data_IF_723547335100
#
_entry.id   IF_723547335100
#
_cell.length_a   1.000
_cell.length_b   1.000
_cell.length_c   1.000
_cell.angle_alpha   90.00
_cell.angle_beta   90.00
_cell.angle_gamma   90.00
#
_symmetry.space_group_name_H-M   'P 1'
#
loop_
_entity.id
_entity.type
_entity.pdbx_description
1 polymer ?
#
# COMPACT_ATOMS: atom_id res chain seq x y z
N UNK A 1 13.64 3.63 6.41
CA UNK A 1 14.67 4.53 6.13
C UNK A 1 15.78 4.13 5.70
N UNK A 2 16.78 3.09 6.49
CA UNK A 2 17.84 2.29 6.11
C UNK A 2 17.63 2.07 4.64
N UNK A 3 16.60 1.71 3.50
CA UNK A 3 16.48 1.34 2.25
C UNK A 3 16.35 2.20 1.69
N UNK A 4 16.09 3.38 2.18
CA UNK A 4 16.04 4.53 1.04
C UNK A 4 17.70 5.86 1.43
N UNK A 5 17.92 6.03 2.41
CA UNK A 5 19.10 6.33 2.85
C UNK A 5 20.18 5.32 1.69
N UNK A 6 20.40 4.09 1.45
CA UNK A 6 21.11 3.10 0.60
C UNK A 6 20.31 3.13 -0.34
N UNK A 7 19.47 3.19 -0.55
CA UNK A 7 19.03 3.34 -2.15
C UNK A 7 19.53 5.01 -3.00
N UNK A 8 19.34 6.07 -1.98
CA UNK A 8 19.73 7.34 -2.40
C UNK A 8 20.19 8.57 -1.72
N UNK A 9 21.30 7.76 -0.74
CA UNK A 9 22.12 8.54 0.06
C UNK A 9 21.62 9.18 1.42
N UNK A 10 20.15 9.53 0.95
CA UNK A 10 19.43 10.12 2.55
C UNK A 10 18.42 10.08 2.39
N UNK A 11 17.49 9.66 3.17
CA UNK A 11 16.18 10.11 3.18
C UNK A 11 15.27 11.45 2.38
N UNK A 12 16.02 12.29 2.65
CA UNK A 12 15.67 13.89 1.40
C UNK A 12 15.80 13.62 0.27
N UNK A 13 16.93 12.69 -0.28
CA UNK A 13 17.03 12.45 -1.92
C UNK A 13 16.46 11.34 -2.00
N UNK A 14 16.19 10.38 -1.32
CA UNK A 14 14.93 9.63 -1.34
C UNK A 14 13.72 10.02 -1.75
N UNK A 15 13.18 11.21 -0.83
CA UNK A 15 11.40 11.82 -0.94
C UNK A 15 11.85 12.35 -2.52
N UNK A 16 12.69 13.30 -2.84
CA UNK A 16 13.16 13.88 -4.22
C UNK A 16 12.31 13.01 -5.12
N UNK A 17 13.02 11.77 -5.09
CA UNK A 17 12.72 10.62 -6.03
C UNK A 17 11.84 10.03 -5.99
N UNK A 18 11.26 9.77 -4.65
CA UNK A 18 9.31 9.63 -4.55
C UNK A 18 8.54 10.44 -5.31
N UNK A 19 8.48 11.71 -5.39
CA UNK A 19 7.76 12.67 -5.75
C UNK A 19 8.28 13.43 -7.12
N UNK A 20 9.47 12.97 -7.83
CA UNK A 20 9.70 13.12 -8.92
C UNK A 20 9.04 11.53 -9.82
N UNK A 21 8.98 10.82 -9.13
CA UNK A 21 8.03 9.48 -9.51
C UNK A 21 6.71 9.44 -9.34
N UNK A 22 6.32 10.26 -8.57
CA UNK A 22 4.70 10.16 -8.60
C UNK A 22 4.10 11.08 -9.43
N UNK A 23 5.09 12.52 -9.89
CA UNK A 23 4.87 13.22 -11.24
C UNK A 23 4.91 12.57 -12.47
N UNK A 24 5.72 11.65 -12.78
CA UNK A 24 6.02 11.19 -13.73
C UNK A 24 4.81 10.30 -13.88
N UNK A 25 4.26 9.75 -13.05
CA UNK A 25 2.47 8.62 -13.10
C UNK A 25 1.84 9.53 -13.32
N UNK A 26 1.86 11.09 -13.16
CA UNK A 26 0.92 11.86 -13.65
C UNK A 26 -0.36 12.24 -12.14
N UNK A 27 0.52 12.01 -11.06
CA UNK A 27 -0.04 12.12 -9.77
C UNK A 27 -0.28 13.75 -9.40
N UNK A 28 -1.38 14.21 -9.36
CA UNK A 28 -1.29 16.00 -9.65
C UNK A 28 -1.96 16.09 -7.54
N UNK A 29 -2.07 15.36 -7.09
CA UNK A 29 -2.41 14.47 -5.84
C UNK A 29 -1.69 14.90 -4.53
N UNK A 30 -0.78 14.24 -4.94
CA UNK A 30 0.75 13.65 -4.06
C UNK A 30 2.03 14.50 -4.05
N UNK A 31 2.10 14.42 -2.33
CA UNK A 31 3.36 15.11 -1.85
C UNK A 31 3.56 14.33 -0.75
N UNK A 32 4.61 13.60 -1.10
CA UNK A 32 6.05 12.67 0.02
C UNK A 32 6.93 13.88 0.69
N UNK A 33 6.71 13.72 2.13
CA UNK A 33 7.69 14.28 3.26
C UNK A 33 8.53 13.18 3.69
N UNK A 34 8.00 11.85 3.62
CA UNK A 34 8.98 11.15 4.76
C UNK A 34 8.95 9.65 3.50
N UNK A 35 9.75 8.42 3.70
CA UNK A 35 9.51 7.42 2.69
C UNK A 35 8.98 6.15 3.63
N UNK A 36 8.63 6.71 4.87
CA UNK A 36 7.54 5.74 5.53
C UNK A 36 5.94 5.82 6.36
N UNK A 37 5.69 7.46 5.53
CA UNK A 37 4.03 6.92 5.54
C UNK A 37 4.16 7.91 6.80
N UNK A 38 4.54 7.86 7.81
CA UNK A 38 4.26 9.10 9.13
C UNK A 38 4.22 10.76 8.54
N UNK A 39 2.88 10.42 9.67
CA UNK A 39 2.19 12.15 9.36
C UNK A 39 3.55 13.12 9.69
N UNK A 40 3.61 14.19 8.61
CA UNK A 40 4.28 15.41 8.27
C UNK A 40 3.71 16.37 7.39
N UNK A 41 3.67 17.47 7.93
CA UNK A 41 3.08 18.97 6.97
C UNK A 41 3.11 18.95 5.66
N UNK A 42 2.37 18.36 5.01
CA UNK A 42 1.87 18.65 3.62
C UNK A 42 2.07 17.31 3.20
N UNK A 43 2.62 16.24 3.98
CA UNK A 43 2.60 14.75 3.31
C UNK A 43 0.90 14.29 3.31
N UNK A 44 0.49 14.15 1.93
CA UNK A 44 -0.46 13.14 1.42
C UNK A 44 -0.44 12.71 0.11
N UNK A 45 -1.59 12.27 -0.35
CA UNK A 45 -2.16 11.76 -1.66
C UNK A 45 -3.67 11.52 -1.76
N UNK A 46 -3.90 11.37 -3.09
CA UNK A 46 -5.48 10.75 -3.20
C UNK A 46 -5.54 9.56 -3.60
N UNK A 47 -6.99 8.99 -3.38
CA UNK A 47 -7.33 7.72 -3.71
C UNK A 47 -6.15 7.45 -5.41
N UNK A 48 -7.13 8.04 -6.21
CA UNK A 48 -6.87 8.21 -7.53
C UNK A 48 -5.67 8.13 -7.68
N UNK A 49 -4.33 8.74 -7.01
CA UNK A 49 -2.89 8.71 -7.42
C UNK A 49 -2.36 7.48 -6.68
N UNK A 50 -2.56 7.28 -5.68
CA UNK A 50 -2.49 5.49 -4.67
C UNK A 50 -2.78 4.62 -6.01
N UNK A 51 -4.03 4.45 -6.46
CA UNK A 51 -4.11 3.83 -7.83
C UNK A 51 -3.09 4.28 -8.56
N UNK A 52 -3.23 4.84 -8.97
CA UNK A 52 -1.84 5.01 -9.94
C UNK A 52 -0.01 4.53 -10.18
N UNK A 53 0.06 4.64 -8.32
CA UNK A 53 1.06 4.11 -7.98
C UNK A 53 1.33 2.68 -7.96
N UNK A 54 0.06 1.87 -7.26
CA UNK A 54 -0.09 0.61 -6.62
C UNK A 54 -0.17 0.42 -8.30
N UNK A 55 -0.85 0.08 -9.23
CA UNK A 55 -0.96 -0.08 -10.71
C UNK A 55 0.52 -0.58 -11.31
N UNK A 56 1.69 0.28 -11.01
CA UNK A 56 2.84 0.45 -11.49
C UNK A 56 3.90 -0.45 -10.59
N UNK A 57 3.74 -0.40 -9.36
CA UNK A 57 4.13 -0.89 -8.57
C UNK A 57 3.94 -2.81 -8.56
N UNK A 58 2.85 -2.81 -8.87
CA UNK A 58 2.65 -4.30 -8.82
C UNK A 58 2.49 -4.95 -10.41
N UNK A 59 3.53 -4.23 -11.45
CA UNK A 59 3.98 -4.90 -12.50
C UNK A 59 5.48 -5.26 -12.44
N UNK A 60 6.11 -4.93 -11.13
CA UNK A 60 7.12 -5.46 -10.59
C UNK A 60 7.31 -6.76 -9.71
N UNK A 61 7.53 -8.10 -10.05
CA UNK A 61 7.30 -9.46 -9.74
C UNK A 61 7.78 -9.79 -8.22
N UNK A 62 8.73 -8.98 -8.14
CA UNK A 62 8.90 -8.95 -6.39
C UNK A 62 8.18 -8.34 -5.50
N UNK A 63 7.42 -6.62 -5.72
CA UNK A 63 6.94 -5.98 -5.40
C UNK A 63 5.87 -6.96 -4.85
N UNK A 64 5.06 -7.73 -6.27
CA UNK A 64 3.56 -8.29 -5.71
C UNK A 64 3.58 -9.60 -5.23
N UNK A 65 4.87 -10.24 -5.17
CA UNK A 65 5.12 -11.26 -4.26
C UNK A 65 4.73 -11.03 -2.77
N UNK A 66 5.27 -9.70 -2.49
CA UNK A 66 5.75 -9.49 -1.15
C UNK A 66 4.53 -9.12 -0.82
N UNK A 67 3.96 -7.89 -1.12
CA UNK A 67 2.64 -7.89 -0.70
C UNK A 67 1.31 -8.83 -0.81
N UNK A 68 1.79 -9.50 -1.41
CA UNK A 68 0.41 -10.98 -1.62
C UNK A 68 1.37 -11.69 -0.13
N UNK A 69 2.71 -11.93 0.64
CA UNK A 69 2.67 -12.97 1.41
C UNK A 69 1.87 -12.28 2.64
N UNK A 70 1.51 -13.80 3.16
CA UNK A 70 0.24 -13.63 4.19
C UNK A 70 1.44 -13.77 5.69
N UNK A 71 2.60 -14.43 5.28
CA UNK A 71 3.68 -14.67 6.43
C UNK A 71 4.72 -14.75 5.98
N UNK A 72 5.93 -14.22 6.77
CA UNK A 72 7.26 -14.45 6.05
C UNK A 72 8.45 -14.64 7.90
N UNK A 73 8.90 -15.67 7.65
CA UNK A 73 9.63 -16.35 8.81
C UNK A 73 11.26 -15.78 8.20
N UNK A 74 12.28 -15.24 9.31
CA UNK A 74 13.17 -15.05 8.88
C UNK A 74 14.26 -15.46 9.82
N UNK A 75 15.31 -15.20 9.49
CA UNK A 75 16.55 -15.63 11.20
C UNK A 75 17.31 -14.74 10.76
N UNK A 76 17.93 -13.73 11.70
CA UNK A 76 19.31 -12.90 11.72
C UNK A 76 20.27 -13.62 11.63
N UNK A 77 21.45 -12.53 11.85
CA UNK A 77 22.98 -13.25 11.66
C UNK A 77 23.26 -13.43 12.79
N UNK A 78 22.34 -12.98 13.84
CA UNK A 78 22.69 -13.39 15.21
C UNK A 78 22.13 -14.64 15.76
N UNK A 79 21.23 -15.31 14.66
CA UNK A 79 20.39 -16.73 15.61
C UNK A 79 18.83 -16.57 15.76
N UNK A 80 18.51 -15.11 16.06
CA UNK A 80 16.91 -14.89 16.53
C UNK A 80 16.60 -15.29 15.48
N UNK A 81 14.95 -16.37 15.50
CA UNK A 81 13.98 -15.78 14.59
C UNK A 81 12.73 -15.23 14.63
N UNK A 82 12.16 -14.41 13.51
CA UNK A 82 10.87 -13.66 13.86
C UNK A 82 9.99 -14.36 12.82
N UNK A 83 8.73 -14.07 13.08
CA UNK A 83 7.76 -14.35 11.95
C UNK A 83 6.87 -13.09 11.98
N UNK A 84 6.95 -12.27 10.71
CA UNK A 84 6.05 -11.37 10.45
C UNK A 84 4.77 -11.78 9.90
N UNK A 85 3.93 -11.16 10.55
CA UNK A 85 2.28 -11.25 9.57
C UNK A 85 1.92 -10.42 8.86
N UNK A 86 1.26 -10.19 8.06
CA UNK A 86 0.62 -9.36 6.99
C UNK A 86 -0.63 -8.40 8.02
N UNK A 87 -0.37 -6.88 7.79
CA UNK A 87 -1.49 -6.29 8.42
C UNK A 87 -2.95 -6.23 7.40
N UNK A 88 -2.71 -6.90 6.82
CA UNK A 88 -3.78 -6.58 5.66
C UNK A 88 -4.38 -7.99 5.91
N UNK A 89 -6.21 -7.96 6.97
CA UNK A 89 -6.68 -8.73 7.29
C UNK A 89 -7.74 -9.52 6.21
N UNK A 90 -7.48 -9.03 4.78
CA UNK A 90 -8.56 -9.83 4.13
C UNK A 90 -7.61 -10.96 3.35
N UNK A 91 -6.36 -11.00 3.09
CA UNK A 91 -5.37 -11.20 3.06
C UNK A 91 -5.66 -12.88 2.97
N UNK A 92 -5.85 -13.38 1.88
CA UNK A 92 -6.59 -15.07 2.49
C UNK A 92 -7.34 -15.71 2.91
N UNK A 93 -8.22 -14.41 3.14
CA UNK A 93 -9.94 -14.77 3.98
C UNK A 93 -10.43 -13.99 2.79
N UNK A 94 -10.05 -13.38 2.12
CA UNK A 94 -11.28 -13.19 0.72
C UNK A 94 -10.47 -13.55 -0.48
N UNK A 95 -11.26 -14.36 -1.26
CA UNK A 95 -11.00 -14.77 -2.33
C UNK A 95 -10.81 -13.58 -3.58
N UNK A 96 -9.43 -13.60 -3.97
CA UNK A 96 -9.34 -12.65 -4.90
C UNK A 96 -8.27 -11.55 -4.73
N UNK A 97 -8.25 -11.12 -3.27
CA UNK A 97 -7.34 -10.32 -3.08
C UNK A 97 -5.62 -11.02 -2.84
N UNK A 98 -4.60 -9.98 -3.64
CA UNK A 98 -3.11 -9.45 -3.73
C UNK A 98 -3.03 -8.69 -3.21
N UNK A 99 -2.80 -7.72 -2.38
CA UNK A 99 -2.27 -7.06 -1.53
C UNK A 99 -3.23 -5.86 -1.10
N UNK A 100 -3.07 -4.91 -1.02
CA UNK A 100 -1.70 -4.26 -0.74
C UNK A 100 -0.79 -3.51 -0.22
N UNK A 101 -1.10 -2.59 0.69
CA UNK A 101 -0.43 -1.96 1.97
C UNK A 101 -1.74 -0.98 3.21
N UNK A 102 -1.98 -1.55 4.00
CA UNK A 102 -2.49 -0.83 4.86
C UNK A 102 -1.58 0.80 5.09
N UNK A 103 -2.45 1.34 5.80
CA UNK A 103 -1.75 3.08 6.89
C UNK A 103 -2.67 3.25 7.97
N UNK A 104 -2.10 3.41 8.97
CA UNK A 104 -2.42 4.72 10.00
C UNK A 104 -1.62 5.38 10.33
N UNK A 105 -2.59 6.93 10.65
CA UNK A 105 -1.99 7.59 11.82
C UNK A 105 -2.94 8.55 12.44
N UNK A 106 -3.20 8.97 13.29
CA UNK A 106 -4.30 9.91 14.04
C UNK A 106 -4.92 11.34 13.03
N UNK A 107 -4.22 11.50 12.45
CA UNK A 107 -4.01 12.31 11.30
C UNK A 107 -4.99 12.14 9.57
N UNK A 108 -4.66 10.71 9.69
CA UNK A 108 -4.69 10.10 8.27
C UNK A 108 -6.33 9.29 8.21
N UNK A 109 -6.53 8.86 9.24
CA UNK A 109 -7.76 7.60 9.55
C UNK A 109 -6.47 6.07 9.42
N UNK A 110 -7.79 5.61 9.03
CA UNK A 110 -7.30 3.95 8.46
C UNK A 110 -7.59 3.88 7.04
N UNK A 111 -6.08 3.65 6.34
CA UNK A 111 -6.51 3.67 5.10
C UNK A 111 -5.94 2.42 4.69
N UNK A 112 -6.68 2.15 2.84
CA UNK A 112 -6.11 0.39 2.91
C UNK A 112 -6.04 0.92 0.96
N UNK A 113 -5.02 0.19 0.83
CA UNK A 113 -5.08 0.40 -0.52
C UNK A 113 -4.90 -1.28 -1.19
N UNK A 114 -5.95 -2.16 -1.82
CA UNK A 114 -6.27 -3.12 -1.44
C UNK A 114 -6.40 -3.61 -3.40
N UNK A 115 -5.86 -4.82 -3.95
CA UNK A 115 -5.57 -5.23 -4.93
C UNK A 115 -6.48 -6.58 -5.17
N UNK A 116 -7.27 -6.84 -6.11
CA UNK A 116 -8.65 -7.52 -6.34
C UNK A 116 -8.17 -8.31 -7.40
N UNK A 117 -7.95 -9.37 -7.68
CA UNK A 117 -8.16 -10.60 -9.08
C UNK A 117 -9.53 -10.99 -9.29
N UNK A 118 -10.25 -10.35 -10.17
CA UNK A 118 -11.67 -10.80 -10.23
C UNK A 118 -11.92 -11.49 -12.08
N UNK A 119 -12.35 -12.04 -12.55
CA UNK A 119 -12.68 -12.92 -13.93
C UNK A 119 -11.02 -12.41 -14.75
N UNK A 120 -10.17 -13.16 -14.18
CA UNK A 120 -8.50 -12.40 -15.27
C UNK A 120 -8.30 -10.99 -14.70
N UNK A 121 -8.92 -10.39 -14.61
CA UNK A 121 -9.03 -8.99 -14.34
C UNK A 121 -8.20 -8.26 -12.79
N UNK A 122 -7.77 -7.60 -12.43
CA UNK A 122 -7.00 -6.89 -11.25
C UNK A 122 -7.65 -5.18 -11.48
N UNK A 123 -8.38 -5.44 -10.25
CA UNK A 123 -9.07 -4.39 -10.02
C UNK A 123 -8.32 -3.49 -8.71
N UNK A 124 -8.08 -2.53 -8.76
CA UNK A 124 -7.59 -1.40 -7.72
C UNK A 124 -8.58 -0.96 -6.50
N UNK A 125 -8.61 -1.22 -5.17
CA UNK A 125 -9.55 -0.40 -4.62
C UNK A 125 -8.55 0.53 -3.27
N UNK A 126 -9.24 1.61 -3.24
CA UNK A 126 -8.22 2.86 -2.39
C UNK A 126 -9.06 3.22 -1.38
N UNK A 127 -9.00 2.88 -0.04
CA UNK A 127 -10.05 3.63 1.08
C UNK A 127 -9.27 4.45 1.69
N UNK A 128 -9.24 5.67 1.79
CA UNK A 128 -8.68 6.59 3.04
C UNK A 128 -9.41 7.06 3.73
N UNK A 129 -8.84 7.42 4.79
CA UNK A 129 -9.64 8.54 5.97
C UNK A 129 -10.76 8.00 6.97
N UNK A 130 -11.02 6.17 6.99
CA UNK A 130 -12.03 5.55 7.39
C UNK A 130 -11.30 6.07 9.12
N UNK A 131 -12.68 5.84 9.69
CA UNK A 131 -12.58 6.56 10.92
C UNK A 131 -12.25 5.40 11.84
N UNK A 132 -12.36 3.86 11.68
CA UNK A 132 -12.05 2.62 12.09
C UNK A 132 -11.42 1.51 11.23
N UNK A 133 -10.65 0.87 12.01
CA UNK A 133 -10.30 -0.13 11.66
C UNK A 133 -11.25 -1.53 10.35
N UNK A 134 -12.27 -1.48 11.76
CA UNK A 134 -13.48 -1.99 10.99
C UNK A 134 -14.26 -1.54 9.55
N UNK A 135 -14.35 -0.41 9.77
CA UNK A 135 -14.77 0.60 8.55
C UNK A 135 -14.14 0.64 7.53
N UNK A 136 -12.87 0.50 7.49
CA UNK A 136 -11.85 0.61 6.35
C UNK A 136 -12.08 -0.77 5.96
N UNK A 137 -12.36 -1.99 6.34
CA UNK A 137 -12.67 -3.18 5.67
C UNK A 137 -13.92 -3.34 5.36
N UNK A 138 -14.90 -2.70 5.74
CA UNK A 138 -16.36 -2.64 5.24
C UNK A 138 -16.25 -1.82 4.37
N UNK A 139 -15.72 -0.58 4.00
CA UNK A 139 -15.92 0.21 2.90
C UNK A 139 -15.09 -0.53 1.69
N UNK A 140 -13.71 -1.72 1.97
CA UNK A 140 -13.21 -2.25 0.88
C UNK A 140 -14.18 -3.63 0.58
N UNK A 141 -15.09 -4.06 1.35
CA UNK A 141 -15.69 -5.64 0.89
C UNK A 141 -16.95 -4.65 0.19
N UNK A 142 -17.21 -3.10 0.08
CA UNK A 142 -18.69 -2.64 -0.04
C UNK A 142 -17.93 -2.60 -2.19
N UNK A 143 -16.57 -1.84 -2.18
CA UNK A 143 -15.78 -1.68 -3.22
C UNK A 143 -15.50 -3.14 -3.67
N UNK A 144 -15.77 -3.89 -3.17
CA UNK A 144 -14.93 -5.73 -4.31
C UNK A 144 -16.88 -6.10 -4.50
N UNK A 145 -17.80 -6.03 -3.47
CA UNK A 145 -19.15 -5.96 -3.98
C UNK A 145 -20.02 -5.11 -5.83
N UNK A 146 -19.27 -4.37 -5.23
CA UNK A 146 -19.49 -3.41 -6.44
C UNK A 146 -18.89 -3.73 -8.16
N UNK A 147 -17.55 -4.20 -7.51
CA UNK A 147 -16.79 -4.72 -8.52
C UNK A 147 -17.31 -6.43 -9.26
N UNK A 148 -18.00 -6.97 -8.36
CA UNK A 148 -18.42 -8.19 -8.93
C UNK A 148 -19.60 -8.09 -9.51
N UNK A 149 -20.03 -7.11 -9.25
CA UNK A 149 -21.70 -6.62 -9.66
C UNK A 149 -21.94 -6.37 -10.91
N UNK A 150 -20.78 -5.38 -11.07
CA UNK A 150 -20.72 -4.74 -12.19
C UNK A 150 -19.84 -5.13 -13.67
N UNK A 151 -18.69 -5.92 -13.07
CA UNK A 151 -17.78 -6.33 -13.72
C UNK A 151 -17.69 -7.94 -13.84
#
# INVERSE_FOLDING_TARGET
EALAIHTAGSEKAFVALMNARAKELGCTHTSFKSPHGLTRKGHGSSARDLAKIARVALKNRTFAKIVNTKSYRFTTSRGNSYTMKTTNKLLGKTAGIRGVKTGYTDAAGHCFVGAFKYKGKTYLTVVLGSPSSDQRWSDTKALLKYVKKYF
#
